data_IF_241380570127
#
_entry.id   IF_241380570127
#
_cell.length_a   1.000
_cell.length_b   1.000
_cell.length_c   1.000
_cell.angle_alpha   90.00
_cell.angle_beta   90.00
_cell.angle_gamma   90.00
#
_symmetry.space_group_name_H-M   'P 1'
#
loop_
_entity.id
_entity.type
_entity.pdbx_description
1 polymer ?
#
# COMPACT_ATOMS: atom_id res chain seq x y z
N UNK A 1 13.85 -3.20 13.88
CA UNK A 1 14.57 -4.57 14.08
C UNK A 1 15.67 -3.79 14.07
N UNK A 2 16.08 -3.73 15.19
CA UNK A 2 17.86 -3.51 15.66
C UNK A 2 18.67 -3.43 16.75
N UNK A 3 19.98 -3.89 16.45
CA UNK A 3 20.83 -4.84 17.37
C UNK A 3 20.24 -6.63 17.55
N UNK A 4 19.02 -7.06 16.71
CA UNK A 4 19.24 -8.44 16.51
C UNK A 4 19.96 -9.22 15.48
N UNK A 5 20.24 -10.72 16.22
CA UNK A 5 21.10 -11.34 15.29
C UNK A 5 20.40 -11.71 13.71
N UNK A 6 20.87 -11.22 12.92
CA UNK A 6 20.28 -11.25 11.19
C UNK A 6 21.50 -12.40 11.04
N UNK A 7 20.95 -13.46 9.98
CA UNK A 7 21.32 -14.32 9.68
C UNK A 7 21.89 -13.54 8.57
N UNK A 8 22.57 -14.15 7.25
CA UNK A 8 23.50 -13.36 6.26
C UNK A 8 22.28 -12.98 5.01
N UNK A 9 22.95 -11.29 4.79
CA UNK A 9 21.64 -11.07 3.65
C UNK A 9 22.05 -11.19 2.20
N UNK A 10 21.13 -11.83 1.88
CA UNK A 10 20.71 -12.28 0.13
C UNK A 10 20.59 -11.48 -0.48
N UNK A 11 21.83 -11.18 -1.49
CA UNK A 11 21.89 -9.69 -2.12
C UNK A 11 21.54 -9.92 -3.64
N UNK A 12 20.00 -10.15 -3.75
CA UNK A 12 18.90 -10.06 -4.69
C UNK A 12 18.46 -9.29 -5.73
N UNK A 13 18.78 -8.53 -6.75
CA UNK A 13 18.00 -7.42 -7.12
C UNK A 13 16.80 -7.96 -7.33
N UNK A 14 15.53 -7.23 -6.97
CA UNK A 14 14.39 -7.07 -7.03
C UNK A 14 13.85 -6.58 -8.31
N UNK A 15 13.03 -7.29 -9.17
CA UNK A 15 12.08 -6.55 -10.38
C UNK A 15 10.83 -6.09 -9.79
N UNK A 16 10.69 -4.62 -9.89
CA UNK A 16 10.00 -4.31 -9.66
C UNK A 16 8.79 -4.55 -10.28
N UNK A 17 7.17 -5.23 -9.99
CA UNK A 17 5.79 -5.63 -10.63
C UNK A 17 5.65 -3.97 -10.75
N UNK A 18 4.64 -3.95 -12.10
CA UNK A 18 4.01 -2.47 -12.32
C UNK A 18 3.51 -2.34 -11.00
N UNK A 19 2.55 -2.60 -10.17
CA UNK A 19 1.61 -2.04 -9.14
C UNK A 19 2.51 -1.45 -8.32
N UNK A 20 3.75 -1.99 -7.83
CA UNK A 20 4.68 -1.49 -7.18
C UNK A 20 5.32 -0.15 -7.60
N UNK A 21 5.67 -0.04 -8.26
CA UNK A 21 6.20 1.37 -9.29
C UNK A 21 5.14 2.68 -9.16
N UNK A 22 3.51 2.12 -9.25
CA UNK A 22 2.56 2.81 -9.47
C UNK A 22 2.01 3.71 -7.39
N UNK A 23 2.63 2.20 -6.59
CA UNK A 23 2.15 2.73 -5.16
C UNK A 23 3.75 3.33 -4.57
N UNK A 24 4.99 3.74 -5.37
CA UNK A 24 5.77 4.68 -4.77
C UNK A 24 5.73 5.86 -5.90
N UNK A 25 5.15 5.93 -7.09
CA UNK A 25 4.47 7.08 -7.41
C UNK A 25 3.42 8.19 -6.87
N UNK A 26 2.24 6.80 -5.85
CA UNK A 26 1.05 7.52 -5.65
C UNK A 26 2.40 8.02 -4.30
N UNK A 27 2.71 7.69 -3.31
CA UNK A 27 3.42 7.78 -2.35
C UNK A 27 4.01 9.47 -2.60
N UNK A 28 4.70 9.48 -3.61
CA UNK A 28 5.33 10.48 -3.78
C UNK A 28 4.90 11.87 -4.35
N UNK A 29 3.32 11.43 -4.99
CA UNK A 29 2.54 12.74 -5.18
C UNK A 29 1.64 13.07 -3.95
N UNK A 30 1.48 12.27 -3.26
CA UNK A 30 0.79 12.64 -1.79
C UNK A 30 1.55 13.61 -1.56
N UNK A 31 3.05 12.99 -0.88
CA UNK A 31 4.12 13.85 -0.41
C UNK A 31 4.41 15.01 -0.58
N UNK A 32 4.41 15.40 -2.12
CA UNK A 32 5.26 16.44 -2.84
C UNK A 32 4.72 17.45 -2.05
N UNK A 33 6.10 18.25 -1.26
CA UNK A 33 5.78 19.63 -0.82
C UNK A 33 5.94 20.57 -1.42
N UNK A 34 5.81 20.69 -2.83
CA UNK A 34 5.42 22.05 -3.79
C UNK A 34 3.90 22.19 -4.09
N UNK A 35 3.31 20.46 -4.16
CA UNK A 35 1.80 20.51 -4.61
C UNK A 35 0.65 21.18 -3.15
N UNK A 36 1.26 20.84 -1.72
CA UNK A 36 0.78 21.02 -0.78
C UNK A 36 0.18 19.66 -0.51
N UNK A 37 1.31 18.96 0.66
CA UNK A 37 1.30 17.66 0.60
C UNK A 37 -0.31 16.81 1.20
N UNK A 38 -0.43 16.05 0.78
CA UNK A 38 -1.84 15.39 1.13
C UNK A 38 -1.44 14.27 2.71
N UNK A 39 -0.03 13.80 2.30
CA UNK A 39 0.28 13.08 3.79
C UNK A 39 1.84 13.26 3.85
N UNK A 40 2.04 13.23 5.33
CA UNK A 40 3.69 13.47 5.11
C UNK A 40 4.28 11.99 5.10
N UNK A 41 5.46 11.88 5.02
CA UNK A 41 6.28 10.93 5.54
C UNK A 41 6.46 9.79 6.94
N UNK A 42 6.57 11.14 7.67
CA UNK A 42 6.27 10.28 9.37
C UNK A 42 4.87 9.61 9.26
N UNK A 43 3.92 10.56 8.44
CA UNK A 43 2.23 9.76 8.71
C UNK A 43 2.14 8.43 8.19
N UNK A 44 2.77 8.19 7.16
CA UNK A 44 3.50 6.52 6.58
C UNK A 44 4.20 6.26 7.05
N UNK A 45 5.22 5.90 8.00
CA UNK A 45 5.69 5.45 9.00
C UNK A 45 4.81 5.03 10.36
N UNK A 46 4.35 5.75 10.69
CA UNK A 46 3.63 5.46 11.70
C UNK A 46 2.81 4.66 11.32
N UNK A 47 1.65 4.96 10.15
CA UNK A 47 0.60 3.65 9.98
C UNK A 47 1.42 2.60 9.42
N UNK A 48 2.50 1.95 9.45
CA UNK A 48 3.19 1.24 8.94
C UNK A 48 3.43 0.75 10.88
N UNK A 49 3.85 0.83 11.48
CA UNK A 49 4.05 0.56 12.76
C UNK A 49 3.28 0.25 13.11
N UNK A 50 1.60 0.85 12.51
CA UNK A 50 0.60 0.61 13.68
C UNK A 50 -0.28 -0.33 13.32
N UNK A 51 -0.04 -0.85 12.25
CA UNK A 51 -0.21 -2.38 11.18
C UNK A 51 0.08 -3.23 12.50
N UNK A 52 0.68 -3.63 13.18
CA UNK A 52 0.81 -4.29 14.79
C UNK A 52 1.84 -5.88 13.94
N UNK A 53 2.45 -6.15 14.77
CA UNK A 53 3.62 -7.44 14.41
C UNK A 53 3.01 -8.22 13.66
N UNK A 54 1.86 -9.00 13.31
CA UNK A 54 1.46 -9.99 12.96
C UNK A 54 1.27 -9.73 11.16
N UNK A 55 0.61 -8.50 10.73
CA UNK A 55 0.54 -7.99 9.63
C UNK A 55 1.88 -7.50 8.98
N UNK A 56 3.06 -6.91 9.64
CA UNK A 56 3.83 -6.46 9.08
C UNK A 56 5.31 -7.55 8.68
N UNK A 57 4.97 -8.96 9.07
CA UNK A 57 5.66 -10.50 8.76
C UNK A 57 4.96 -10.83 7.53
N UNK A 58 3.37 -10.74 7.06
CA UNK A 58 2.86 -11.27 6.13
C UNK A 58 2.74 -10.59 4.76
N UNK A 59 2.76 -9.00 5.07
CA UNK A 59 2.74 -8.23 4.09
C UNK A 59 4.20 -7.61 3.50
N UNK A 60 4.05 -7.59 2.09
CA UNK A 60 5.52 -7.29 1.30
C UNK A 60 6.05 -5.30 1.56
N UNK A 61 6.97 -5.14 1.07
CA UNK A 61 7.47 -3.94 1.38
C UNK A 61 5.92 -2.52 1.12
N UNK A 62 5.90 -3.14 -0.15
CA UNK A 62 5.18 -2.32 -1.20
C UNK A 62 3.58 -2.62 -0.53
N UNK A 63 2.68 -3.28 -0.51
CA UNK A 63 1.75 -3.54 0.53
C UNK A 63 1.35 -3.19 1.98
N UNK A 64 2.60 -2.75 2.42
CA UNK A 64 2.59 -2.01 4.05
C UNK A 64 2.50 -0.57 3.53
N UNK A 65 3.28 -0.18 2.46
CA UNK A 65 3.55 1.50 1.69
C UNK A 65 1.33 1.58 1.63
N UNK A 66 0.49 1.16 0.83
CA UNK A 66 -0.14 1.22 -0.11
C UNK A 66 -1.44 1.30 1.46
N UNK A 67 -1.61 -0.08 2.20
CA UNK A 67 -2.25 0.07 3.37
C UNK A 67 -1.94 1.37 3.93
N UNK A 68 -1.09 1.99 4.53
CA UNK A 68 -1.20 3.14 5.67
C UNK A 68 -1.24 4.20 4.57
N UNK A 69 -0.71 4.27 3.28
CA UNK A 69 -2.01 5.46 2.36
C UNK A 69 -3.04 5.30 2.40
N UNK A 70 -3.88 4.41 2.53
CA UNK A 70 -5.31 4.10 2.56
C UNK A 70 -5.44 4.91 3.98
N UNK A 71 -5.31 4.11 5.08
CA UNK A 71 -5.17 4.90 6.55
C UNK A 71 -5.48 6.24 6.39
N UNK A 72 -4.08 6.52 6.19
CA UNK A 72 -3.48 8.30 6.47
C UNK A 72 -5.27 9.22 5.81
N UNK A 73 -4.80 8.52 4.61
CA UNK A 73 -6.20 8.91 3.72
C UNK A 73 -7.73 8.81 4.41
N UNK A 74 -7.67 7.93 4.78
CA UNK A 74 -9.20 7.83 6.08
C UNK A 74 -9.02 8.56 6.57
N UNK A 75 -7.92 8.72 7.90
CA UNK A 75 -7.78 9.22 8.91
C UNK A 75 -8.00 10.82 8.64
N UNK A 76 -7.70 11.52 7.68
CA UNK A 76 -7.91 12.91 7.13
C UNK A 76 -8.78 13.06 6.22
N UNK A 77 -9.95 12.29 6.08
CA UNK A 77 -11.20 12.42 5.47
C UNK A 77 -11.03 12.24 3.72
N UNK A 78 -9.85 12.48 3.48
CA UNK A 78 -9.47 12.73 2.17
C UNK A 78 -10.30 11.77 1.23
N UNK A 79 -10.63 10.49 1.39
CA UNK A 79 -11.48 9.39 1.22
C UNK A 79 -11.56 8.90 2.21
N UNK A 80 -13.27 8.34 1.76
CA UNK A 80 -14.18 7.29 3.01
C UNK A 80 -14.11 5.66 3.05
N UNK A 81 -14.07 4.97 3.76
CA UNK A 81 -14.06 3.58 3.74
C UNK A 81 -15.11 2.92 3.07
N UNK A 82 -16.61 3.77 2.75
CA UNK A 82 -17.18 3.31 1.93
C UNK A 82 -16.95 3.61 0.34
N UNK A 83 -16.24 4.18 0.40
CA UNK A 83 -15.43 4.67 -1.00
C UNK A 83 -15.04 3.75 -1.20
N UNK A 84 -13.95 3.86 -0.60
CA UNK A 84 -12.76 2.64 -1.07
C UNK A 84 -13.28 1.18 -1.43
N UNK A 85 -14.13 0.56 -0.19
CA UNK A 85 -15.06 -0.32 -0.52
C UNK A 85 -15.70 -0.69 -1.50
N UNK A 86 -16.45 0.44 -1.66
CA UNK A 86 -16.96 0.55 -3.27
C UNK A 86 -16.17 0.01 -4.60
N UNK A 87 -15.41 1.06 -4.71
CA UNK A 87 -13.96 0.96 -5.60
C UNK A 87 -13.09 -0.35 -5.57
N UNK A 88 -13.33 -1.33 -4.47
CA UNK A 88 -12.75 -2.67 -4.60
C UNK A 88 -13.49 -3.29 -5.38
N UNK A 89 -14.60 -3.22 -4.57
CA UNK A 89 -15.81 -4.02 -5.41
C UNK A 89 -15.66 -4.14 -7.02
N UNK A 90 -15.85 -2.72 -7.31
CA UNK A 90 -15.88 -2.27 -8.96
C UNK A 90 -14.74 -2.70 -9.59
N UNK A 91 -13.20 -2.77 -9.29
CA UNK A 91 -12.17 -3.08 -9.59
C UNK A 91 -12.12 -4.77 -9.39
N UNK A 92 -12.70 -5.35 -8.21
CA UNK A 92 -12.58 -6.93 -8.69
C UNK A 92 -13.25 -7.51 -9.28
N UNK A 93 -14.56 -6.77 -9.86
CA UNK A 93 -16.01 -6.94 -11.05
C UNK A 93 -15.20 -7.09 -12.07
N UNK A 94 -14.41 -6.17 -12.52
CA UNK A 94 -13.66 -5.68 -13.80
C UNK A 94 -12.58 -6.95 -14.18
N UNK A 95 -12.26 -7.01 -12.85
CA UNK A 95 -11.32 -8.42 -13.00
C UNK A 95 -11.54 -9.49 -13.71
N UNK A 96 -12.84 -9.91 -12.58
CA UNK A 96 -13.30 -11.05 -12.63
C UNK A 96 -13.31 -12.07 -14.30
N UNK A 97 -13.07 -13.14 -14.42
CA UNK A 97 -13.08 -14.16 -15.33
C UNK A 97 -14.63 -14.01 -16.00
N UNK A 98 -15.02 -13.16 -17.18
CA UNK A 98 -16.23 -14.02 -17.97
C UNK A 98 -16.35 -15.55 -17.53
N UNK A 99 -17.53 -15.41 -16.99
CA UNK A 99 -18.14 -16.72 -16.92
C UNK A 99 -18.76 -17.00 -18.08
N UNK A 100 -18.08 -18.11 -18.83
CA UNK A 100 -18.05 -18.72 -19.88
C UNK A 100 -19.50 -19.15 -19.91
N UNK A 101 -20.18 -18.96 -21.43
CA UNK A 101 -21.58 -19.78 -21.02
C UNK A 101 -21.16 -21.32 -21.71
N UNK A 102 -21.59 -22.01 -21.00
CA UNK A 102 -21.36 -23.48 -21.36
C UNK A 102 -22.74 -24.35 -21.98
N UNK A 103 -21.97 -24.27 -22.96
CA UNK A 103 -23.03 -24.74 -24.54
C UNK A 103 -22.51 -26.50 -24.07
#
# INVERSE_FOLDING_TARGET
MGGLDAGPVARTEHTFEPWENKTDAIVRLLSNPKSGPLMRIDELRRGIEDMGPGIYDELTYYERWIASVANVLIEKGVIHVDELGRKLEEVKARHAPASSPEH
#
